data_IF_299176825745
#
_entry.id   IF_299176825745
#
_cell.length_a   1.000
_cell.length_b   1.000
_cell.length_c   1.000
_cell.angle_alpha   90.00
_cell.angle_beta   90.00
_cell.angle_gamma   90.00
#
_symmetry.space_group_name_H-M   'P 1'
#
loop_
_entity.id
_entity.type
_entity.pdbx_description
1 polymer ?
#
# COMPACT_ATOMS: atom_id res chain seq x y z
N UNK A 1 6.58 -7.44 18.37
CA UNK A 1 5.79 -6.43 19.31
C UNK A 1 4.29 -7.04 19.00
N UNK A 2 3.93 -7.20 18.02
CA UNK A 2 2.11 -7.86 17.91
C UNK A 2 2.40 -9.10 18.31
N UNK A 3 3.36 -10.45 18.35
CA UNK A 3 3.01 -11.73 19.06
C UNK A 3 3.24 -11.60 20.99
N UNK A 4 3.67 -9.84 21.36
CA UNK A 4 3.47 -10.52 22.82
C UNK A 4 2.11 -10.07 23.05
N UNK A 5 1.31 -9.54 22.55
CA UNK A 5 -0.21 -8.89 22.59
C UNK A 5 -0.82 -10.32 22.90
N UNK A 6 -0.40 -10.92 21.42
CA UNK A 6 -1.31 -12.10 21.56
C UNK A 6 -1.10 -13.33 22.46
N UNK A 7 0.06 -13.58 22.71
CA UNK A 7 0.63 -14.22 23.78
C UNK A 7 -0.16 -14.01 25.14
N UNK A 8 -0.01 -12.94 25.29
CA UNK A 8 -0.48 -12.22 26.49
C UNK A 8 -1.97 -12.07 26.41
N UNK A 9 -2.84 -11.99 25.42
CA UNK A 9 -3.84 -12.37 25.65
C UNK A 9 -4.59 -13.69 25.91
N UNK A 10 -4.07 -14.85 25.31
CA UNK A 10 -3.75 -15.98 25.50
C UNK A 10 -3.79 -16.78 26.75
N UNK A 11 -2.63 -15.81 27.48
CA UNK A 11 -2.34 -16.11 29.29
C UNK A 11 -3.57 -16.00 29.64
N UNK A 12 -3.66 -14.72 29.92
CA UNK A 12 -5.18 -13.71 30.27
C UNK A 12 -6.37 -14.72 30.12
N UNK A 13 -6.94 -15.03 29.13
CA UNK A 13 -7.69 -16.28 28.32
C UNK A 13 -7.50 -17.77 29.59
N UNK A 14 -6.56 -18.15 29.49
CA UNK A 14 -5.91 -19.56 30.52
C UNK A 14 -6.48 -19.50 31.46
N UNK A 15 -5.92 -17.67 32.36
CA UNK A 15 -6.14 -17.54 33.82
C UNK A 15 -7.58 -17.53 33.93
N UNK A 16 -8.72 -17.26 33.02
CA UNK A 16 -9.95 -17.16 33.32
C UNK A 16 -10.46 -18.61 32.96
N UNK A 17 -9.41 -19.91 32.96
CA UNK A 17 -10.21 -20.94 32.60
C UNK A 17 -10.96 -20.87 31.52
N UNK A 18 -10.76 -20.41 30.37
CA UNK A 18 -11.07 -19.50 28.99
C UNK A 18 -9.67 -20.47 27.86
N UNK A 19 -9.97 -21.67 27.27
CA UNK A 19 -9.09 -22.06 26.57
C UNK A 19 -9.10 -21.47 25.34
N UNK A 20 -10.59 -21.07 24.74
CA UNK A 20 -10.70 -20.68 23.45
C UNK A 20 -12.07 -19.63 23.63
N UNK A 21 -11.37 -18.22 23.16
CA UNK A 21 -12.04 -17.05 23.06
C UNK A 21 -13.27 -17.21 21.39
N UNK A 22 -14.29 -18.46 22.51
CA UNK A 22 -15.33 -18.21 21.52
C UNK A 22 -16.90 -17.64 21.81
N UNK A 23 -17.48 -16.91 22.10
CA UNK A 23 -18.71 -16.26 22.56
C UNK A 23 -20.22 -17.25 22.22
N UNK A 24 -20.51 -17.34 22.99
CA UNK A 24 -21.83 -19.00 22.33
C UNK A 24 -22.81 -17.98 21.46
N UNK A 25 -22.71 -17.72 20.63
CA UNK A 25 -23.79 -17.01 19.72
C UNK A 25 -25.16 -17.89 19.41
N UNK A 26 -25.39 -19.07 19.92
CA UNK A 26 -27.02 -19.87 20.74
C UNK A 26 -27.46 -19.05 21.73
N UNK A 27 -26.90 -18.66 22.71
CA UNK A 27 -27.20 -18.32 24.32
C UNK A 27 -27.49 -16.81 23.96
N UNK A 28 -28.11 -15.77 25.18
CA UNK A 28 -28.20 -14.60 24.74
C UNK A 28 -26.89 -14.03 25.33
N UNK A 29 -26.86 -12.65 24.83
CA UNK A 29 -25.67 -11.64 24.89
C UNK A 29 -25.14 -11.70 26.96
N UNK A 30 -26.74 -11.84 27.47
CA UNK A 30 -26.26 -11.72 28.88
C UNK A 30 -26.08 -12.80 30.00
N UNK A 31 -26.04 -14.17 28.83
CA UNK A 31 -25.18 -15.48 29.83
C UNK A 31 -23.81 -15.25 30.49
N UNK A 32 -23.70 -15.73 31.69
CA UNK A 32 -22.50 -15.74 32.70
C UNK A 32 -21.12 -15.35 31.79
N UNK A 33 -21.13 -16.82 30.61
CA UNK A 33 -20.03 -16.82 29.72
C UNK A 33 -19.75 -15.63 28.87
N UNK A 34 -20.64 -15.33 27.91
CA UNK A 34 -20.74 -14.01 27.04
C UNK A 34 -20.32 -13.03 27.86
N UNK A 35 -21.07 -12.47 28.61
CA UNK A 35 -20.26 -11.49 29.85
C UNK A 35 -18.93 -11.54 29.81
N UNK A 36 -18.57 -13.21 30.12
CA UNK A 36 -16.96 -13.24 30.74
C UNK A 36 -16.57 -13.06 29.45
N UNK A 37 -16.53 -13.52 28.44
CA UNK A 37 -16.04 -13.28 26.32
C UNK A 37 -15.54 -11.42 26.32
N UNK A 38 -17.47 -11.03 26.87
CA UNK A 38 -17.02 -9.24 26.45
C UNK A 38 -16.07 -8.65 27.83
N UNK A 39 -16.10 -9.19 28.99
CA UNK A 39 -15.15 -7.99 29.97
C UNK A 39 -14.00 -8.58 29.48
N UNK A 40 -13.24 -9.83 29.15
CA UNK A 40 -12.10 -10.10 28.31
C UNK A 40 -12.25 -9.51 27.32
N UNK A 41 -12.71 -9.34 26.57
CA UNK A 41 -12.20 -8.97 24.90
C UNK A 41 -12.37 -7.20 25.04
N UNK A 42 -13.12 -6.43 26.25
CA UNK A 42 -13.18 -5.17 26.30
C UNK A 42 -11.89 -4.53 26.81
N UNK A 43 -11.22 -5.40 28.04
CA UNK A 43 -10.33 -5.21 28.74
C UNK A 43 -8.97 -5.09 28.13
N UNK A 44 -9.21 -5.80 27.36
CA UNK A 44 -7.70 -6.35 26.44
C UNK A 44 -7.75 -5.53 25.49
N UNK A 45 -9.10 -5.19 24.67
CA UNK A 45 -9.15 -4.05 23.39
C UNK A 45 -8.59 -2.69 24.23
N UNK A 46 -8.70 -2.62 25.38
CA UNK A 46 -8.49 -0.84 25.96
C UNK A 46 -6.89 -0.97 26.43
N UNK A 47 -6.45 -2.01 26.80
CA UNK A 47 -5.08 -2.41 27.59
C UNK A 47 -4.33 -2.52 25.68
N UNK A 48 -4.26 -2.86 24.89
CA UNK A 48 -3.96 -3.03 23.93
C UNK A 48 -3.62 -1.35 23.14
N UNK A 49 -5.31 -0.59 23.08
CA UNK A 49 -5.20 0.54 22.36
C UNK A 49 -4.36 1.45 23.33
N UNK A 50 -4.56 1.66 24.56
CA UNK A 50 -3.86 2.27 25.63
C UNK A 50 -1.63 2.09 25.35
N UNK A 51 -1.62 1.10 24.85
CA UNK A 51 -0.15 0.81 24.81
C UNK A 51 0.36 1.28 23.14
N UNK A 52 -0.68 1.75 22.40
CA UNK A 52 -0.31 2.19 21.43
C UNK A 52 -0.37 1.25 20.20
N UNK A 53 -0.82 0.04 20.32
CA UNK A 53 -0.36 -0.46 19.34
C UNK A 53 -1.29 -0.59 18.21
N UNK A 54 -2.47 -0.01 18.23
CA UNK A 54 -3.38 0.63 16.84
C UNK A 54 -2.81 2.19 16.79
N UNK A 55 -1.86 2.72 16.87
CA UNK A 55 -1.25 3.76 16.20
C UNK A 55 -1.59 4.01 14.76
N UNK A 56 -1.02 2.71 13.87
CA UNK A 56 -1.34 2.74 12.23
C UNK A 56 -2.62 2.51 12.42
N UNK A 57 -4.00 2.53 12.71
CA UNK A 57 -5.19 2.03 12.17
C UNK A 57 -5.71 3.40 12.65
N UNK A 58 -4.93 4.73 13.45
CA UNK A 58 -5.70 5.97 14.02
C UNK A 58 -6.88 6.23 14.72
N UNK A 59 -6.88 4.66 15.69
CA UNK A 59 -7.88 4.83 16.61
C UNK A 59 -7.83 6.07 17.49
N UNK A 60 -9.59 6.42 17.69
CA UNK A 60 -9.48 7.33 18.62
C UNK A 60 -9.56 7.09 19.67
N UNK A 61 -8.50 7.33 20.64
CA UNK A 61 -8.24 7.00 21.66
C UNK A 61 -9.33 7.93 23.12
N UNK A 62 -9.89 8.91 22.52
CA UNK A 62 -10.80 9.47 23.41
C UNK A 62 -12.06 8.36 23.74
N UNK A 63 -12.27 7.79 22.86
CA UNK A 63 -13.17 7.22 23.33
C UNK A 63 -13.28 5.56 24.60
N UNK A 64 -11.44 5.36 24.44
CA UNK A 64 -11.10 4.07 25.22
C UNK A 64 -11.55 3.79 26.22
N UNK A 65 -12.40 4.89 26.95
CA UNK A 65 -12.24 5.19 28.52
C UNK A 65 -14.29 4.89 29.05
N UNK A 66 -14.81 5.10 27.21
CA UNK A 66 -16.07 5.27 27.43
C UNK A 66 -16.93 3.69 27.46
N UNK A 67 -16.66 2.85 28.45
CA UNK A 67 -17.07 1.52 28.64
C UNK A 67 -18.55 1.09 28.56
N UNK A 68 -19.65 2.10 27.98
CA UNK A 68 -21.15 1.97 27.77
C UNK A 68 -21.09 1.68 25.90
N UNK A 69 -20.22 2.59 25.59
CA UNK A 69 -19.80 2.16 24.06
C UNK A 69 -19.22 1.46 23.81
N UNK A 70 -18.48 1.28 24.40
CA UNK A 70 -17.62 -0.12 24.24
C UNK A 70 -18.36 -2.07 24.51
N UNK A 71 -19.08 -1.46 25.28
CA UNK A 71 -20.38 -2.52 25.62
C UNK A 71 -21.12 -2.79 24.45
N UNK A 72 -22.06 -1.68 24.21
CA UNK A 72 -22.81 -1.55 22.75
C UNK A 72 -22.26 -1.84 21.35
N UNK A 73 -20.82 -1.50 21.43
CA UNK A 73 -20.35 -1.89 20.27
C UNK A 73 -19.81 -2.98 20.30
N UNK A 74 -19.27 -3.95 21.30
CA UNK A 74 -18.99 -5.55 21.40
C UNK A 74 -20.45 -5.51 21.13
N UNK A 75 -21.88 -6.34 21.69
CA UNK A 75 -22.87 -6.22 21.61
C UNK A 75 -23.27 -6.48 19.95
N UNK A 76 -23.55 -5.27 19.75
CA UNK A 76 -23.76 -4.78 18.03
C UNK A 76 -22.94 -5.96 17.25
N UNK A 77 -21.50 -6.18 17.81
CA UNK A 77 -20.53 -6.44 16.59
C UNK A 77 -20.75 -8.00 16.58
N UNK A 78 -20.90 -8.83 18.02
CA UNK A 78 -20.79 -10.06 18.55
C UNK A 78 -22.37 -10.83 17.90
N UNK A 79 -22.99 -9.85 19.28
CA UNK A 79 -24.07 -10.88 18.90
C UNK A 79 -25.22 -10.17 18.24
N UNK A 80 -24.67 -9.24 17.19
CA UNK A 80 -25.79 -8.62 15.99
C UNK A 80 -25.17 -9.47 14.87
N UNK A 81 -23.54 -8.60 14.18
CA UNK A 81 -22.97 -8.96 13.26
C UNK A 81 -22.64 -10.52 13.12
N UNK A 82 -21.87 -10.89 13.80
CA UNK A 82 -21.68 -12.50 13.80
C UNK A 82 -22.52 -12.79 14.15
N UNK A 83 -23.91 -13.19 14.99
CA UNK A 83 -24.39 -13.82 14.75
C UNK A 83 -25.39 -14.11 14.09
N UNK A 84 -25.52 -12.85 12.91
CA UNK A 84 -26.20 -13.49 11.75
C UNK A 84 -25.37 -13.67 10.48
N UNK A 85 -24.08 -13.68 10.82
CA UNK A 85 -22.94 -14.17 9.94
C UNK A 85 -23.16 -16.41 10.15
N UNK A 86 -23.31 -16.07 11.42
CA UNK A 86 -23.15 -17.65 11.77
C UNK A 86 -24.70 -18.24 11.71
N UNK A 87 -25.96 -17.95 12.30
CA UNK A 87 -26.77 -18.31 11.38
C UNK A 87 -27.01 -18.49 10.18
N UNK A 88 -26.55 -18.19 9.28
CA UNK A 88 -26.80 -17.89 7.96
C UNK A 88 -25.74 -18.82 7.22
N UNK A 89 -24.27 -19.22 8.09
CA UNK A 89 -23.35 -20.21 7.66
C UNK A 89 -24.00 -21.43 8.79
N UNK A 90 -24.73 -21.19 9.20
CA UNK A 90 -25.03 -22.45 9.83
C UNK A 90 -26.43 -23.79 8.94
N UNK A 91 -27.14 -22.54 8.36
CA UNK A 91 -28.47 -23.53 7.91
C UNK A 91 -27.18 -23.62 6.14
N UNK A 92 -26.60 -22.84 5.34
CA UNK A 92 -26.12 -22.77 4.52
C UNK A 92 -24.16 -22.88 4.17
N UNK A 93 -23.53 -24.30 4.64
CA UNK A 93 -22.21 -23.93 4.75
C UNK A 93 -21.39 -23.26 3.47
N UNK A 94 -20.71 -22.43 3.35
CA UNK A 94 -20.33 -21.82 2.03
C UNK A 94 -20.82 -20.66 1.99
N UNK A 95 -21.81 -20.17 3.02
CA UNK A 95 -23.21 -18.75 2.57
C UNK A 95 -22.15 -17.78 2.29
N UNK A 96 -21.60 -17.31 3.87
CA UNK A 96 -20.66 -16.25 3.64
C UNK A 96 -19.59 -15.57 2.64
N UNK A 97 -19.03 -17.04 2.13
CA UNK A 97 -17.99 -17.02 0.75
C UNK A 97 -18.59 -15.96 -0.46
N UNK A 98 -19.78 -16.99 -0.72
CA UNK A 98 -20.90 -16.80 -1.86
C UNK A 98 -21.44 -15.60 -1.82
N UNK A 99 -21.60 -14.98 -0.86
CA UNK A 99 -22.13 -13.58 -0.34
C UNK A 99 -20.54 -12.51 -1.00
N UNK A 100 -19.64 -13.07 -0.19
CA UNK A 100 -18.64 -11.86 -0.51
C UNK A 100 -18.42 -12.11 -1.99
N UNK A 101 -18.03 -13.53 -2.53
CA UNK A 101 -18.02 -13.64 -4.26
C UNK A 101 -18.87 -12.74 -5.04
N UNK A 102 -20.10 -13.00 -4.61
CA UNK A 102 -21.13 -12.42 -5.40
C UNK A 102 -21.05 -10.37 -4.91
N UNK A 103 -20.64 -10.51 -4.02
CA UNK A 103 -19.78 -8.63 -3.85
C UNK A 103 -18.89 -8.61 -4.78
N UNK A 104 -17.65 -9.27 -4.98
CA UNK A 104 -16.68 -9.28 -5.94
C UNK A 104 -17.43 -9.06 -7.02
N UNK A 105 -17.79 -9.95 -7.98
CA UNK A 105 -18.93 -10.17 -9.37
C UNK A 105 -19.81 -9.32 -9.41
N UNK A 106 -20.25 -8.52 -8.12
CA UNK A 106 -21.46 -7.34 -8.27
C UNK A 106 -20.47 -6.12 -8.55
N UNK A 107 -19.62 -5.62 -7.67
CA UNK A 107 -18.66 -4.45 -8.22
C UNK A 107 -17.82 -4.99 -9.54
N UNK A 108 -17.92 -5.93 -9.98
CA UNK A 108 -17.24 -6.47 -12.00
C UNK A 108 -18.48 -5.41 -12.29
N UNK A 109 -19.64 -6.56 -12.45
CA UNK A 109 -20.41 -5.79 -13.11
C UNK A 109 -20.85 -4.25 -13.42
N UNK A 110 -20.77 -3.37 -12.11
CA UNK A 110 -20.50 -2.30 -12.10
C UNK A 110 -19.61 -1.39 -12.92
N UNK A 111 -18.66 -2.38 -13.11
CA UNK A 111 -17.96 -2.11 -13.63
C UNK A 111 -17.87 -2.27 -15.41
N UNK A 112 -19.03 -2.89 -15.39
CA UNK A 112 -19.21 -3.78 -17.41
C UNK A 112 -20.83 -2.99 -17.80
N UNK A 113 -20.42 -2.39 -18.69
CA UNK A 113 -21.45 -1.85 -19.64
C UNK A 113 -22.04 -3.00 -20.75
N UNK A 114 -23.18 -3.46 -20.19
CA UNK A 114 -23.80 -4.84 -21.25
C UNK A 114 -23.71 -4.00 -22.87
N UNK A 115 -24.73 -3.13 -22.69
CA UNK A 115 -25.00 -2.76 -24.11
C UNK A 115 -23.41 -2.47 -25.27
N UNK A 116 -22.52 -2.44 -24.84
CA UNK A 116 -21.09 -2.29 -25.42
C UNK A 116 -20.13 -3.32 -25.26
N UNK A 117 -20.56 -4.45 -24.58
CA UNK A 117 -19.58 -5.75 -24.40
C UNK A 117 -18.25 -5.78 -23.76
N UNK A 118 -18.69 -4.66 -23.09
CA UNK A 118 -16.78 -4.29 -22.41
C UNK A 118 -16.98 -3.75 -21.14
N UNK A 119 -15.65 -3.68 -20.52
CA UNK A 119 -15.82 -3.16 -18.90
C UNK A 119 -15.02 -2.06 -19.06
N UNK A 120 -15.91 -0.64 -18.30
CA UNK A 120 -15.47 0.73 -18.28
C UNK A 120 -14.00 1.04 -17.87
N UNK A 121 -13.42 1.29 -17.86
CA UNK A 121 -12.17 1.67 -17.07
C UNK A 121 -12.21 2.93 -16.85
N UNK A 122 -12.94 2.95 -15.20
CA UNK A 122 -12.84 4.33 -14.42
C UNK A 122 -11.40 5.20 -14.46
N UNK A 123 -11.33 6.68 -14.58
CA UNK A 123 -10.37 7.53 -14.68
C UNK A 123 -9.75 7.37 -12.83
N UNK A 124 -8.74 7.22 -12.39
CA UNK A 124 -8.84 7.33 -10.91
C UNK A 124 -8.44 8.72 -10.13
N UNK A 125 -8.98 9.62 -9.90
CA UNK A 125 -9.01 10.76 -9.51
C UNK A 125 -7.30 11.35 -9.19
N UNK A 126 -6.45 10.68 -8.77
CA UNK A 126 -5.35 10.80 -7.47
C UNK A 126 -4.10 10.46 -8.75
N UNK A 127 -4.73 9.89 -9.80
CA UNK A 127 -3.81 9.66 -11.00
C UNK A 127 -2.92 10.41 -11.74
N UNK A 128 -1.64 10.79 -11.69
CA UNK A 128 -1.01 11.99 -12.98
C UNK A 128 -1.35 11.46 -14.39
N UNK A 129 -1.40 12.78 -15.22
CA UNK A 129 -1.24 11.82 -16.76
C UNK A 129 -0.42 11.31 -17.03
N UNK A 130 1.26 11.84 -16.01
CA UNK A 130 2.06 10.85 -17.09
C UNK A 130 2.11 9.49 -15.97
N UNK A 131 1.45 9.16 -15.19
CA UNK A 131 1.53 7.20 -15.00
C UNK A 131 0.34 7.20 -15.62
N UNK A 132 -0.63 7.58 -16.35
CA UNK A 132 -2.13 7.30 -17.01
C UNK A 132 -1.62 6.77 -18.35
N UNK A 133 -0.52 8.06 -18.72
CA UNK A 133 0.18 7.72 -20.04
C UNK A 133 0.96 6.38 -20.39
N UNK A 134 2.00 6.17 -19.12
CA UNK A 134 2.43 4.94 -19.03
C UNK A 134 1.75 3.96 -18.93
N UNK A 135 1.10 3.63 -18.31
CA UNK A 135 0.02 2.35 -17.76
C UNK A 135 -0.66 2.15 -19.29
N UNK A 136 -1.00 2.91 -20.17
CA UNK A 136 -1.78 3.05 -21.47
C UNK A 136 -0.50 2.75 -22.35
N UNK A 137 0.47 2.90 -22.34
CA UNK A 137 1.60 2.48 -22.98
C UNK A 137 1.73 0.81 -23.13
N UNK A 138 1.98 0.64 -21.80
CA UNK A 138 2.18 -0.74 -21.19
C UNK A 138 0.98 -1.82 -21.57
N UNK A 139 0.01 -1.28 -21.57
CA UNK A 139 -1.10 -2.14 -21.77
C UNK A 139 -1.20 -2.66 -23.71
N UNK A 140 -0.68 -1.53 -24.32
CA UNK A 140 -0.17 -1.50 -25.37
C UNK A 140 0.35 -2.50 -26.00
N UNK A 141 1.61 -2.48 -25.32
CA UNK A 141 2.87 -3.63 -25.38
C UNK A 141 2.23 -5.15 -25.09
N UNK A 142 1.24 -5.12 -24.12
CA UNK A 142 1.31 -6.04 -23.43
C UNK A 142 0.00 -6.78 -24.45
N UNK A 143 -0.43 -6.32 -24.98
CA UNK A 143 -1.55 -6.88 -26.34
C UNK A 143 -0.54 -7.33 -27.47
N UNK A 144 0.05 -6.34 -27.92
CA UNK A 144 0.81 -6.34 -29.56
C UNK A 144 1.94 -7.48 -28.87
N UNK A 145 2.75 -7.97 -27.86
CA UNK A 145 3.12 -8.63 -27.33
C UNK A 145 2.27 -10.65 -27.44
N UNK A 146 1.52 -10.73 -26.90
CA UNK A 146 0.07 -11.14 -27.14
C UNK A 146 -0.61 -11.91 -28.57
N UNK A 147 -0.71 -11.07 -28.75
CA UNK A 147 -0.88 -11.16 -30.39
C UNK A 147 0.08 -12.37 -31.06
N UNK A 148 1.43 -11.68 -31.12
CA UNK A 148 2.75 -12.12 -31.86
C UNK A 148 3.20 -13.45 -31.43
N UNK A 149 2.45 -13.88 -29.75
CA UNK A 149 2.52 -15.10 -29.61
C UNK A 149 1.76 -16.04 -30.08
N UNK A 150 0.25 -15.68 -30.20
CA UNK A 150 -0.46 -16.54 -31.11
C UNK A 150 -1.49 -17.07 -29.97
N UNK A 151 -1.38 -16.29 -28.64
CA UNK A 151 -2.17 -16.70 -27.61
C UNK A 151 -3.49 -15.98 -27.61
N UNK A 152 -4.40 -16.84 -27.63
CA UNK A 152 -6.09 -16.29 -27.55
C UNK A 152 -5.83 -15.45 -25.93
N UNK A 153 -5.89 -14.23 -26.26
CA UNK A 153 -6.41 -13.74 -24.84
C UNK A 153 -7.57 -13.77 -24.78
N UNK A 154 -7.72 -14.33 -23.57
CA UNK A 154 -8.93 -14.68 -22.50
C UNK A 154 -9.10 -12.73 -21.38
N UNK A 155 -8.66 -12.21 -22.20
CA UNK A 155 -8.86 -10.71 -21.33
C UNK A 155 -9.73 -10.31 -21.83
N UNK A 156 -10.48 -9.40 -20.90
CA UNK A 156 -11.48 -8.92 -20.46
C UNK A 156 -11.37 -7.55 -21.68
N UNK A 157 -12.66 -7.27 -22.73
CA UNK A 157 -12.11 -6.20 -23.13
C UNK A 157 -12.20 -5.05 -22.78
N UNK A 158 -11.42 -4.01 -21.95
CA UNK A 158 -11.40 -2.99 -21.29
C UNK A 158 -11.69 -1.77 -22.01
N UNK A 159 -12.48 -0.73 -22.17
CA UNK A 159 -12.81 0.44 -22.63
C UNK A 159 -12.43 1.78 -21.92
N UNK A 160 -11.80 2.63 -22.43
CA UNK A 160 -11.66 4.40 -21.25
C UNK A 160 -13.56 4.62 -22.35
N UNK A 161 -14.10 5.82 -21.48
CA UNK A 161 -15.06 6.17 -22.37
C UNK A 161 -14.79 7.23 -22.49
N UNK A 162 -15.02 8.04 -23.49
CA UNK A 162 -14.81 9.09 -24.28
C UNK A 162 -14.09 10.21 -22.87
N UNK A 163 -15.62 10.34 -22.39
CA UNK A 163 -15.84 11.28 -21.48
C UNK A 163 -15.27 10.52 -20.21
N UNK A 164 -14.20 11.14 -19.57
CA UNK A 164 -13.29 10.32 -18.01
C UNK A 164 -14.34 10.24 -17.36
N UNK A 165 -14.52 8.79 -16.62
CA UNK A 165 -15.88 8.84 -15.29
C UNK A 165 -14.56 8.65 -14.46
N UNK A 166 -15.21 9.21 -13.01
CA UNK A 166 -13.98 9.65 -12.09
C UNK A 166 -14.45 8.02 -11.38
N UNK A 167 -13.57 7.50 -10.69
CA UNK A 167 -13.56 5.87 -10.19
C UNK A 167 -13.63 6.89 -8.54
N UNK A 168 -15.01 5.69 -7.89
CA UNK A 168 -15.61 6.42 -6.36
C UNK A 168 -14.29 5.97 -5.38
N UNK A 169 -13.62 5.00 -5.85
CA UNK A 169 -12.34 4.26 -5.22
C UNK A 169 -11.90 6.14 -4.79
N UNK A 170 -11.63 6.03 -3.50
CA UNK A 170 -10.77 7.54 -2.96
C UNK A 170 -9.55 6.93 -2.46
N UNK A 171 -9.27 5.79 -2.17
CA UNK A 171 -7.78 5.70 -1.57
C UNK A 171 -6.62 5.60 -2.37
N UNK A 172 -5.62 6.13 -1.84
CA UNK A 172 -4.34 6.33 -2.96
C UNK A 172 -3.71 5.35 -2.43
N UNK A 173 -2.46 4.22 -2.95
CA UNK A 173 -1.76 3.73 -2.92
C UNK A 173 -0.61 3.91 -1.81
N UNK A 174 0.20 3.99 -1.32
CA UNK A 174 1.17 4.06 -0.43
C UNK A 174 2.34 3.40 -0.88
N UNK A 175 3.66 4.13 -0.72
CA UNK A 175 4.90 3.86 -0.43
C UNK A 175 5.31 3.66 -2.47
N UNK A 176 4.59 4.56 -3.52
CA UNK A 176 4.90 4.62 -4.90
C UNK A 176 5.30 5.86 -4.60
N UNK A 177 6.01 6.01 -5.86
CA UNK A 177 6.77 7.73 -6.20
C UNK A 177 6.00 8.76 -6.52
N UNK A 178 6.52 9.76 -6.07
CA UNK A 178 5.59 10.83 -6.32
C UNK A 178 4.86 10.93 -7.63
N UNK A 179 5.14 11.02 -8.29
CA UNK A 179 4.90 11.10 -9.91
C UNK A 179 3.95 10.40 -10.48
N UNK A 180 3.44 9.10 -9.26
CA UNK A 180 2.26 8.61 -9.77
C UNK A 180 0.96 9.23 -9.31
N UNK A 181 0.71 10.59 -8.25
CA UNK A 181 -0.24 11.26 -7.76
C UNK A 181 -0.08 12.60 -8.61
N UNK A 182 -1.08 12.91 -9.07
CA UNK A 182 -1.60 14.28 -9.04
C UNK A 182 -1.75 15.51 -8.31
N UNK A 183 -0.69 16.61 -8.61
CA UNK A 183 -0.05 17.09 -7.99
C UNK A 183 -1.19 17.93 -7.39
N UNK A 184 -2.29 18.16 -7.29
CA UNK A 184 -3.73 19.04 -6.92
C UNK A 184 -4.17 18.26 -5.88
N UNK A 185 -3.80 16.65 -6.41
CA UNK A 185 -4.77 15.87 -5.22
C UNK A 185 -3.83 15.54 -4.17
N UNK A 186 -2.25 15.93 -4.16
CA UNK A 186 -0.86 15.57 -3.01
C UNK A 186 -0.85 16.50 -2.39
N UNK A 187 -0.87 17.99 -2.80
CA UNK A 187 -0.56 19.21 -2.58
C UNK A 187 -1.60 19.66 -0.91
N UNK A 188 -3.10 19.40 -1.33
CA UNK A 188 -4.40 18.88 -0.44
C UNK A 188 -3.82 18.64 0.80
N UNK A 189 -2.90 17.54 0.79
CA UNK A 189 -2.85 16.57 1.85
C UNK A 189 -1.85 17.37 2.59
N UNK A 190 -2.23 17.08 4.71
CA UNK A 190 -1.54 17.55 5.56
C UNK A 190 -0.24 17.18 5.61
N UNK A 191 1.19 17.58 5.92
CA UNK A 191 2.47 17.57 5.95
C UNK A 191 2.45 15.68 6.32
N UNK A 192 2.10 15.41 7.50
CA UNK A 192 2.09 14.01 8.22
C UNK A 192 1.57 12.95 6.75
N UNK A 193 0.90 13.20 6.33
CA UNK A 193 -0.10 12.96 5.30
C UNK A 193 0.71 12.26 3.68
N UNK A 194 1.84 13.41 3.79
CA UNK A 194 2.85 13.39 2.73
C UNK A 194 3.34 12.61 2.79
N UNK A 195 4.26 12.62 3.52
CA UNK A 195 5.45 11.99 3.77
C UNK A 195 5.23 10.01 4.52
N UNK A 196 3.76 9.88 4.73
CA UNK A 196 3.32 8.18 5.20
C UNK A 196 3.01 7.88 4.04
N UNK A 197 2.63 9.00 2.90
CA UNK A 197 1.52 8.38 1.49
C UNK A 197 2.60 8.58 0.40
N UNK A 198 3.52 8.70 -0.29
CA UNK A 198 4.44 8.55 -1.18
C UNK A 198 5.83 8.37 -0.88
N UNK A 199 6.08 7.83 -1.56
CA UNK A 199 7.57 8.14 -1.78
C UNK A 199 8.29 9.04 -2.25
N UNK A 200 8.81 9.98 -1.84
CA UNK A 200 9.59 11.47 -1.90
C UNK A 200 11.21 11.37 -2.11
N UNK A 201 11.57 9.98 -2.52
CA UNK A 201 13.12 9.73 -3.36
C UNK A 201 13.33 9.35 -4.12
N UNK A 202 12.14 8.83 -5.03
CA UNK A 202 11.62 8.74 -6.26
C UNK A 202 10.79 8.61 -7.42
N UNK A 203 11.53 8.90 -8.81
CA UNK A 203 10.23 9.55 -10.00
C UNK A 203 10.50 8.12 -10.85
N UNK A 204 9.42 7.65 -11.41
CA UNK A 204 9.21 6.36 -11.84
C UNK A 204 9.21 6.53 -13.58
N UNK A 205 8.71 7.34 -13.89
CA UNK A 205 7.27 8.18 -15.11
C UNK A 205 8.63 9.21 -15.74
N UNK A 206 8.63 9.11 -17.31
CA UNK A 206 8.94 10.22 -18.38
C UNK A 206 7.95 11.41 -17.94
N UNK A 207 8.02 12.61 -18.32
CA UNK A 207 6.71 13.21 -18.73
C UNK A 207 6.27 12.67 -19.71
N UNK A 208 5.15 12.78 -19.36
CA UNK A 208 4.11 12.37 -21.13
C UNK A 208 4.84 13.26 -22.60
N UNK A 209 5.59 14.48 -22.59
CA UNK A 209 6.30 15.11 -23.77
C UNK A 209 7.18 13.99 -24.17
N UNK A 210 7.68 13.41 -22.76
CA UNK A 210 9.20 12.54 -23.31
C UNK A 210 8.77 10.68 -23.31
N UNK A 211 7.40 10.41 -22.94
CA UNK A 211 7.58 9.20 -23.68
C UNK A 211 7.20 8.91 -24.68
N UNK A 212 8.58 7.96 -24.90
CA UNK A 212 8.57 7.41 -26.22
C UNK A 212 7.63 6.85 -27.01
N UNK A 213 6.93 7.17 -28.01
CA UNK A 213 6.79 6.78 -29.19
C UNK A 213 6.49 5.22 -29.37
N UNK A 214 5.39 4.63 -29.80
CA UNK A 214 5.34 3.03 -29.85
C UNK A 214 6.18 2.39 -30.33
N UNK A 215 7.01 1.50 -30.15
CA UNK A 215 8.10 1.10 -30.76
C UNK A 215 9.73 1.35 -30.64
N UNK A 216 9.70 2.48 -29.73
CA UNK A 216 11.35 3.07 -29.79
C UNK A 216 11.45 3.30 -28.10
N UNK A 217 12.76 3.14 -28.63
CA UNK A 217 13.53 3.01 -26.77
C UNK A 217 13.87 4.84 -26.94
N UNK A 218 13.97 4.91 -25.49
CA UNK A 218 14.29 6.59 -25.16
C UNK A 218 15.52 6.46 -24.91
N UNK A 219 16.21 7.24 -25.05
CA UNK A 219 17.72 7.59 -25.46
C UNK A 219 18.53 7.05 -23.30
N UNK A 220 17.48 8.50 -22.69
CA UNK A 220 17.46 7.83 -21.08
C UNK A 220 16.72 6.23 -20.39
N UNK A 221 16.83 5.65 -21.25
CA UNK A 221 16.23 4.30 -20.66
C UNK A 221 17.17 3.43 -20.01
N UNK A 222 18.32 3.95 -21.29
CA UNK A 222 19.64 2.79 -20.36
C UNK A 222 20.44 4.25 -19.42
N UNK A 223 19.41 4.67 -18.62
CA UNK A 223 20.46 5.56 -17.54
C UNK A 223 19.43 4.45 -16.37
N UNK A 224 20.94 4.13 -15.04
CA UNK A 224 20.41 3.63 -14.14
C UNK A 224 19.46 4.42 -13.13
N UNK A 225 18.43 3.93 -11.99
CA UNK A 225 17.78 4.68 -11.36
C UNK A 225 18.15 5.95 -10.85
N UNK A 226 19.46 6.05 -10.28
CA UNK A 226 19.92 6.84 -9.42
C UNK A 226 20.14 8.29 -10.60
N UNK A 227 20.35 8.34 -11.48
CA UNK A 227 20.67 8.77 -12.98
C UNK A 227 19.38 9.49 -13.61
N UNK A 228 18.60 8.36 -13.72
CA UNK A 228 16.86 9.26 -14.09
C UNK A 228 16.63 9.60 -12.95
N UNK A 229 16.74 9.29 -11.76
CA UNK A 229 15.93 10.54 -10.91
C UNK A 229 16.51 11.70 -10.38
N UNK A 230 17.76 12.08 -10.71
CA UNK A 230 18.75 13.12 -10.37
C UNK A 230 18.25 13.78 -11.79
N UNK A 231 17.72 13.62 -13.04
CA UNK A 231 17.61 13.73 -13.92
C UNK A 231 16.02 14.27 -14.34
N UNK A 232 15.43 14.22 -13.32
CA UNK A 232 14.30 14.26 -14.05
C UNK A 232 13.60 14.20 -12.69
N UNK A 233 13.43 14.42 -10.71
CA UNK A 233 13.60 14.73 -9.93
C UNK A 233 13.06 16.27 -10.14
N UNK A 234 13.74 17.59 -9.89
CA UNK A 234 13.36 18.62 -10.37
C UNK A 234 12.70 18.96 -11.10
N UNK A 235 12.20 18.16 -12.38
CA UNK A 235 11.11 18.57 -13.48
C UNK A 235 10.19 18.36 -12.56
N UNK A 236 9.98 17.33 -11.98
CA UNK A 236 9.08 16.51 -11.46
C UNK A 236 8.10 17.34 -10.21
N UNK A 237 9.20 17.75 -10.03
CA UNK A 237 8.69 18.13 -7.84
C UNK A 237 8.29 19.53 -8.20
N UNK A 238 8.66 20.58 -9.44
CA UNK A 238 7.63 21.47 -9.18
C UNK A 238 6.41 21.88 -9.19
N UNK A 239 5.59 21.10 -9.41
CA UNK A 239 3.87 21.48 -9.84
C UNK A 239 3.92 20.37 -8.45
N UNK A 240 4.29 20.09 -7.07
CA UNK A 240 3.56 19.77 -5.84
C UNK A 240 4.61 20.48 -4.95
N UNK A 241 4.87 21.31 -5.08
CA UNK A 241 5.63 22.35 -3.96
C UNK A 241 5.87 21.74 -2.81
N UNK A 242 6.73 20.80 -3.18
CA UNK A 242 7.78 20.06 -2.01
C UNK A 242 8.93 20.93 -2.28
N UNK A 243 10.15 21.38 -0.98
CA UNK A 243 10.99 21.80 -0.86
C UNK A 243 12.02 20.81 -1.58
N UNK A 244 13.14 21.83 -2.36
CA UNK A 244 14.43 20.48 -2.67
C UNK A 244 14.99 19.92 -2.06
N UNK A 245 15.68 18.82 -2.00
CA UNK A 245 16.09 17.97 -1.76
C UNK A 245 17.80 18.87 -1.06
N UNK A 246 17.65 18.69 0.21
CA UNK A 246 18.67 19.34 1.10
C UNK A 246 19.98 18.31 0.55
N UNK A 247 20.74 18.67 0.15
CA UNK A 247 22.13 17.42 0.03
C UNK A 247 22.75 16.95 1.51
N UNK A 248 22.29 15.78 1.90
CA UNK A 248 22.58 15.69 3.17
C UNK A 248 24.25 16.20 3.74
N UNK A 249 24.29 16.90 4.75
CA UNK A 249 25.68 17.17 4.97
C UNK A 249 26.13 15.44 5.63
N UNK A 250 27.42 15.11 5.50
CA UNK A 250 27.72 13.62 6.17
C UNK A 250 27.93 14.36 7.27
N UNK A 251 27.58 14.72 8.08
CA UNK A 251 27.88 14.74 9.81
C UNK A 251 28.59 13.38 9.63
N UNK A 252 30.14 12.90 10.05
CA UNK A 252 30.74 12.42 10.41
C UNK A 252 30.64 11.77 12.26
N UNK A 253 29.51 11.09 12.38
CA UNK A 253 30.15 10.60 14.02
C UNK A 253 31.44 9.73 13.88
N UNK A 254 32.45 10.39 14.17
CA UNK A 254 33.80 9.62 14.79
C UNK A 254 33.33 9.13 15.98
N UNK A 255 32.97 7.84 16.37
CA UNK A 255 32.91 6.87 17.34
C UNK A 255 33.78 6.05 17.46
N UNK A 256 35.15 6.08 17.82
CA UNK A 256 36.66 5.55 18.30
C UNK A 256 36.13 4.57 19.28
N UNK A 257 35.97 2.80 18.67
CA UNK A 257 35.66 1.54 19.43
C UNK A 257 36.63 0.76 18.79
N UNK A 258 37.92 0.33 19.17
CA UNK A 258 39.49 -0.50 19.38
C UNK A 258 38.82 -1.76 19.66
N UNK A 259 38.83 -2.12 19.42
CA UNK A 259 39.97 -4.01 19.80
C UNK A 259 39.00 -5.48 19.13
N UNK A 260 39.49 -5.44 18.58
CA UNK A 260 40.34 -7.00 17.91
C UNK A 260 39.54 -8.35 18.19
N UNK A 261 39.19 -9.51 17.17
CA UNK A 261 39.29 -10.70 17.76
C UNK A 261 39.85 -11.25 16.13
N UNK A 262 40.97 -12.27 16.15
CA UNK A 262 40.99 -12.72 14.76
C UNK A 262 40.40 -14.23 14.71
N UNK A 263 39.43 -14.77 13.34
CA UNK A 263 39.89 -15.82 12.95
C UNK A 263 40.10 -15.61 10.90
N UNK A 264 40.64 -16.37 10.72
CA UNK A 264 41.34 -16.80 9.40
C UNK A 264 40.60 -17.59 8.75
N UNK A 265 39.80 -17.24 7.81
CA UNK A 265 39.49 -18.18 6.48
C UNK A 265 39.46 -17.63 5.05
N UNK A 266 40.98 -17.98 4.58
CA UNK A 266 40.66 -17.77 3.12
C UNK A 266 39.90 -18.64 2.19
N UNK A 267 39.23 -17.90 1.44
CA UNK A 267 38.64 -18.88 -0.32
C UNK A 267 38.74 -17.86 -1.46
N UNK A 268 39.44 -17.85 -2.14
CA UNK A 268 39.24 -17.00 -3.45
C UNK A 268 37.96 -17.50 -4.25
N UNK A 269 37.26 -16.61 -4.73
CA UNK A 269 36.62 -16.36 -5.45
C UNK A 269 36.56 -14.89 -5.73
N UNK A 270 37.43 -14.47 -6.90
CA UNK A 270 36.92 -13.48 -8.20
C UNK A 270 35.53 -12.79 -8.42
N UNK A 271 35.23 -11.52 -8.69
CA UNK A 271 34.73 -10.72 -8.93
C UNK A 271 34.69 -9.09 -8.81
N UNK A 272 35.44 -8.50 -9.69
CA UNK A 272 35.48 -7.35 -9.72
C UNK A 272 34.43 -6.27 -9.72
N UNK A 273 33.96 -5.64 -8.20
CA UNK A 273 32.80 -4.55 -8.15
C UNK A 273 33.55 -3.59 -8.07
N UNK A 274 33.49 -3.01 -9.50
CA UNK A 274 33.96 -1.65 -9.98
C UNK A 274 32.88 -0.48 -9.43
N UNK A 275 33.49 -0.19 -8.02
CA UNK A 275 33.36 0.99 -7.26
C UNK A 275 33.66 2.26 -8.21
N UNK A 276 32.21 2.43 -9.18
CA UNK A 276 32.78 4.06 -9.47
C UNK A 276 32.02 4.88 -8.81
N UNK A 277 33.53 5.76 -8.37
CA UNK A 277 33.38 6.84 -7.55
C UNK A 277 32.41 8.00 -8.02
N UNK A 278 31.53 7.92 -7.79
CA UNK A 278 30.52 9.06 -8.00
C UNK A 278 30.68 10.79 -7.91
N UNK A 279 31.97 10.95 -7.35
CA UNK A 279 32.80 12.21 -7.32
C UNK A 279 32.81 12.45 -8.99
N UNK A 280 33.79 11.44 -9.32
CA UNK A 280 34.24 11.61 -11.08
C UNK A 280 32.98 11.77 -12.02
N UNK A 281 31.40 11.09 -11.80
CA UNK A 281 30.52 11.28 -12.63
C UNK A 281 30.06 12.80 -12.71
N UNK A 282 29.60 13.18 -11.52
CA UNK A 282 29.49 14.87 -11.56
C UNK A 282 30.28 15.68 -12.15
N UNK A 283 31.95 15.41 -12.34
CA UNK A 283 32.97 16.55 -12.67
C UNK A 283 32.96 16.16 -14.49
N UNK A 284 32.27 14.70 -15.03
CA UNK A 284 32.29 14.76 -16.54
C UNK A 284 30.70 14.80 -16.95
N UNK A 285 30.14 15.09 -16.13
CA UNK A 285 28.51 15.63 -16.64
C UNK A 285 28.48 17.35 -16.91
N UNK A 286 29.41 18.05 -16.18
CA UNK A 286 29.58 19.50 -15.86
C UNK A 286 30.55 19.97 -17.03
N UNK A 287 31.13 19.55 -17.20
CA UNK A 287 32.27 19.70 -18.21
C UNK A 287 31.55 19.21 -20.20
N UNK A 288 30.68 18.68 -19.91
CA UNK A 288 30.00 18.83 -21.40
C UNK A 288 28.93 19.13 -21.39
N UNK A 289 28.26 20.19 -20.57
CA UNK A 289 27.33 20.95 -20.73
C UNK A 289 27.63 22.42 -20.60
N UNK A 290 29.18 23.04 -21.01
CA UNK A 290 30.13 23.91 -21.33
C UNK A 290 30.79 23.86 -22.48
N UNK A 291 30.80 23.18 -23.34
CA UNK A 291 31.61 22.91 -24.64
C UNK A 291 30.33 23.11 -25.77
#
# INVERSE_FOLDING_TARGET
MQDFYITYVHAMLAKLGIHIWAPNLEEAPDSLYNEACQAVALTKFRQIACSGSYQYMRANLTYCGDLGLLCTAYDHYVHYLLAKRYKKESRDQGWNEHEVEKKVVQWARLRYNAKAGVYVIKTLAYQSDNATAFFRQLDCKIKDVEAMMGHRSNKQICRRPKIPIISEFKKTPKNVPIDVYRPECFSDRDHSQKLMGADLSEVLFFPVKDLPPKGKQHPNERLGDICFNYKYWDLTIKDYKIEPRTPKSSERDSDAGDLSDDESVDLDASNPHHDVDNHLVTKKIIELEKG
#
